data_IF_775657234848
#
_entry.id   IF_775657234848
#
_cell.length_a   1.000
_cell.length_b   1.000
_cell.length_c   1.000
_cell.angle_alpha   90.00
_cell.angle_beta   90.00
_cell.angle_gamma   90.00
#
_symmetry.space_group_name_H-M   'P 1'
#
loop_
_entity.id
_entity.type
_entity.pdbx_description
1 polymer ?
#
# COMPACT_ATOMS: atom_id res chain seq x y z
N UNK A 1 14.56 -7.43 -77.17
CA UNK A 1 15.92 -7.46 -76.58
C UNK A 1 15.39 -7.80 -74.98
N UNK A 2 15.34 -8.84 -74.48
CA UNK A 2 14.77 -8.52 -73.13
C UNK A 2 15.67 -8.83 -72.47
N UNK A 3 16.11 -7.90 -70.87
CA UNK A 3 17.54 -8.03 -70.03
C UNK A 3 16.57 -8.11 -68.81
N UNK A 4 16.86 -9.46 -67.98
CA UNK A 4 16.43 -9.94 -66.96
C UNK A 4 17.18 -9.20 -65.53
N UNK A 5 17.09 -8.33 -65.07
CA UNK A 5 17.70 -8.12 -63.72
C UNK A 5 17.74 -9.47 -62.85
N UNK A 6 18.79 -10.19 -62.48
CA UNK A 6 18.82 -11.14 -61.37
C UNK A 6 19.03 -10.59 -59.86
N UNK A 7 18.31 -10.55 -59.14
CA UNK A 7 18.76 -10.39 -57.55
C UNK A 7 19.08 -11.42 -57.17
N UNK A 8 20.47 -11.30 -56.73
CA UNK A 8 21.17 -12.47 -55.54
C UNK A 8 20.82 -11.42 -54.88
N UNK A 9 19.80 -12.74 -53.60
CA UNK A 9 19.90 -11.71 -52.21
C UNK A 9 21.05 -12.75 -51.31
N UNK A 10 22.22 -12.19 -51.06
CA UNK A 10 22.87 -12.47 -50.12
C UNK A 10 22.29 -11.99 -48.72
N UNK A 11 22.43 -13.32 -48.07
CA UNK A 11 21.51 -13.03 -46.91
C UNK A 11 22.96 -12.90 -46.26
N UNK A 12 23.25 -11.60 -44.97
CA UNK A 12 24.18 -11.53 -44.68
C UNK A 12 23.55 -11.79 -42.68
N UNK A 13 23.63 -13.07 -42.50
CA UNK A 13 23.85 -13.10 -41.14
C UNK A 13 24.41 -12.38 -39.81
N UNK A 14 23.75 -11.32 -38.93
CA UNK A 14 24.64 -10.44 -37.98
C UNK A 14 23.92 -11.54 -37.10
N UNK A 15 25.14 -12.09 -36.58
CA UNK A 15 25.08 -12.66 -35.14
C UNK A 15 25.26 -11.57 -34.13
N UNK A 16 24.02 -11.48 -33.45
CA UNK A 16 24.20 -10.69 -32.38
C UNK A 16 24.57 -10.82 -30.95
N UNK A 17 25.81 -10.70 -30.62
CA UNK A 17 26.32 -11.45 -29.22
C UNK A 17 25.58 -10.24 -27.73
N UNK A 18 24.43 -11.22 -27.53
CA UNK A 18 23.52 -10.30 -26.66
C UNK A 18 25.06 -10.35 -25.55
N UNK A 19 25.47 -9.54 -24.72
CA UNK A 19 26.16 -9.55 -23.05
C UNK A 19 24.64 -9.38 -22.57
N UNK A 20 25.04 -10.69 -21.96
CA UNK A 20 24.45 -10.97 -20.63
C UNK A 20 24.99 -9.93 -19.23
N UNK A 21 24.48 -8.43 -19.40
CA UNK A 21 25.19 -8.50 -17.85
C UNK A 21 24.12 -9.27 -16.51
N UNK A 22 25.30 -10.34 -15.83
CA UNK A 22 25.07 -10.79 -14.81
C UNK A 22 24.74 -9.72 -13.68
N UNK A 23 23.56 -9.18 -13.65
CA UNK A 23 23.50 -8.46 -12.12
C UNK A 23 23.61 -9.74 -11.09
N UNK A 24 24.93 -9.55 -10.16
CA UNK A 24 24.96 -10.08 -8.92
C UNK A 24 24.17 -9.45 -7.64
N UNK A 25 23.14 -10.18 -7.22
CA UNK A 25 22.24 -9.76 -6.39
C UNK A 25 23.32 -10.22 -5.25
N UNK A 26 23.86 -9.20 -4.51
CA UNK A 26 24.45 -9.58 -3.30
C UNK A 26 23.30 -9.66 -2.59
N UNK A 27 23.45 -10.89 -1.16
CA UNK A 27 22.26 -10.87 -0.43
C UNK A 27 22.87 -10.01 0.68
N UNK A 28 22.06 -9.36 1.01
CA UNK A 28 22.50 -8.09 1.97
C UNK A 28 21.84 -9.04 3.75
N UNK A 29 22.32 -8.85 4.63
CA UNK A 29 21.55 -10.02 5.49
C UNK A 29 21.34 -8.11 6.60
N UNK A 30 20.60 -7.66 6.78
CA UNK A 30 19.93 -6.85 7.77
C UNK A 30 19.51 -7.23 9.37
N UNK A 31 20.23 -6.68 10.42
CA UNK A 31 19.76 -7.30 11.49
C UNK A 31 19.33 -6.01 12.50
N UNK A 32 18.19 -6.53 13.02
CA UNK A 32 16.86 -5.61 13.28
C UNK A 32 16.83 -5.65 14.98
N UNK A 33 16.94 -4.90 15.62
CA UNK A 33 17.00 -5.68 17.21
C UNK A 33 15.53 -5.67 17.62
N UNK A 34 14.73 -6.43 18.53
CA UNK A 34 13.83 -6.12 18.88
C UNK A 34 13.16 -4.87 19.57
N UNK A 35 13.96 -4.28 20.48
CA UNK A 35 13.39 -2.92 20.88
C UNK A 35 13.47 -1.49 19.61
N UNK A 36 14.09 -2.14 18.56
CA UNK A 36 14.31 -1.59 17.46
C UNK A 36 13.00 -1.74 16.53
N UNK A 37 12.64 -3.29 16.23
CA UNK A 37 11.20 -3.64 15.68
C UNK A 37 10.01 -3.55 16.72
N UNK A 38 9.96 -3.13 18.20
CA UNK A 38 8.81 -2.15 18.78
C UNK A 38 8.62 -0.89 19.03
N UNK A 39 9.64 -0.45 18.25
CA UNK A 39 9.37 1.08 17.44
C UNK A 39 8.80 1.15 16.22
N UNK A 40 8.89 0.26 15.29
CA UNK A 40 8.51 0.23 14.26
C UNK A 40 7.09 -0.63 13.89
N UNK A 41 7.05 -1.20 14.91
CA UNK A 41 5.75 -1.70 14.86
C UNK A 41 4.58 -1.26 15.25
N UNK A 42 3.12 -0.69 15.19
CA UNK A 42 2.04 -0.15 15.86
C UNK A 42 1.66 -0.97 16.39
N UNK A 43 1.19 -0.10 17.84
CA UNK A 43 0.85 -0.80 19.14
C UNK A 43 -0.40 -1.48 18.73
N UNK A 44 -0.85 -2.53 19.30
CA UNK A 44 -1.88 -3.58 19.52
C UNK A 44 -1.89 -3.73 20.95
N UNK A 45 -3.37 -3.68 21.11
CA UNK A 45 -3.58 -3.93 22.61
C UNK A 45 -3.55 -4.82 23.08
N UNK A 46 -2.38 -5.48 23.88
CA UNK A 46 -2.49 -6.63 24.75
C UNK A 46 -3.75 -7.41 25.11
N UNK A 47 -3.54 -8.80 25.21
CA UNK A 47 -4.53 -9.73 25.68
C UNK A 47 -5.37 -9.49 26.67
N UNK A 48 -4.70 -8.60 27.99
CA UNK A 48 -4.92 -8.17 29.67
C UNK A 48 -5.81 -6.95 29.20
N UNK A 49 -5.76 -6.75 28.27
CA UNK A 49 -7.42 -5.43 27.79
C UNK A 49 -8.67 -6.17 27.65
N UNK A 50 -8.56 -7.62 27.14
CA UNK A 50 -9.76 -8.31 27.28
C UNK A 50 -11.14 -8.03 28.42
N UNK A 51 -12.10 -7.38 28.32
CA UNK A 51 -12.82 -7.43 29.72
C UNK A 51 -13.28 -8.47 29.62
N UNK A 52 -13.25 -8.91 30.63
CA UNK A 52 -13.87 -10.17 31.57
C UNK A 52 -15.46 -9.61 32.19
N UNK A 53 -16.40 -9.87 32.03
CA UNK A 53 -17.90 -9.66 32.46
C UNK A 53 -17.56 -10.23 34.00
N UNK A 54 -17.76 -9.04 34.92
CA UNK A 54 -17.65 -9.08 36.81
C UNK A 54 -19.12 -9.43 36.93
N UNK A 55 -19.29 -9.12 38.06
CA UNK A 55 -20.32 -9.36 39.03
C UNK A 55 -21.18 -7.66 39.03
N UNK A 56 -22.52 -7.43 39.06
CA UNK A 56 -22.67 -6.21 39.41
C UNK A 56 -23.27 -6.24 40.76
N UNK A 57 -23.27 -4.17 41.35
CA UNK A 57 -23.33 -4.05 42.79
C UNK A 57 -24.33 -5.26 43.54
N UNK A 58 -25.12 -6.23 42.86
CA UNK A 58 -26.54 -6.73 43.73
C UNK A 58 -25.98 -8.24 43.40
N UNK A 59 -24.83 -8.57 43.04
CA UNK A 59 -24.31 -10.45 42.64
C UNK A 59 -24.50 -10.36 41.55
N UNK A 60 -25.45 -10.35 40.80
CA UNK A 60 -26.13 -10.94 39.12
C UNK A 60 -24.86 -10.50 39.03
N UNK A 61 -24.45 -11.93 37.89
CA UNK A 61 -23.58 -11.85 36.30
C UNK A 61 -23.58 -10.70 35.86
N UNK A 62 -22.62 -10.14 35.30
CA UNK A 62 -22.86 -9.07 34.29
C UNK A 62 -22.34 -10.03 33.19
N UNK A 63 -22.97 -10.13 31.98
CA UNK A 63 -22.31 -10.86 30.52
C UNK A 63 -21.69 -9.61 29.80
N UNK A 64 -21.06 -9.88 28.98
CA UNK A 64 -19.56 -9.45 28.64
C UNK A 64 -20.20 -8.75 27.46
N UNK A 65 -19.93 -7.09 27.49
CA UNK A 65 -20.65 -6.16 25.80
C UNK A 65 -20.27 -7.21 24.79
N UNK A 66 -19.62 -8.35 24.42
CA UNK A 66 -19.34 -8.97 23.16
C UNK A 66 -20.35 -9.90 22.96
N UNK A 67 -21.71 -9.75 23.25
CA UNK A 67 -22.76 -10.63 23.04
C UNK A 67 -23.27 -10.46 22.01
N UNK A 68 -23.13 -9.73 21.28
CA UNK A 68 -23.37 -9.98 19.22
C UNK A 68 -22.13 -9.84 18.83
N UNK A 69 -21.18 -10.25 18.66
CA UNK A 69 -20.16 -10.68 17.36
C UNK A 69 -20.93 -10.47 15.85
N UNK A 70 -21.75 -9.50 16.02
CA UNK A 70 -21.56 -9.42 14.33
C UNK A 70 -20.47 -9.24 13.64
N UNK A 71 -19.58 -10.25 13.45
CA UNK A 71 -18.60 -10.31 12.61
C UNK A 71 -18.24 -9.41 11.15
N UNK A 72 -18.07 -8.12 11.37
CA UNK A 72 -17.93 -7.65 9.67
C UNK A 72 -17.29 -8.05 9.39
N UNK A 73 -17.16 -8.49 8.11
CA UNK A 73 -15.99 -8.99 7.14
C UNK A 73 -15.36 -7.75 6.87
N UNK A 74 -14.99 -7.31 7.05
CA UNK A 74 -13.17 -6.10 6.83
C UNK A 74 -13.36 -6.52 5.43
N UNK A 75 -12.61 -5.74 4.70
CA UNK A 75 -12.36 -5.84 2.86
C UNK A 75 -11.12 -6.01 3.15
N UNK A 76 -9.93 -6.60 2.63
CA UNK A 76 -8.48 -6.73 2.20
C UNK A 76 -7.57 -5.48 2.63
N UNK A 77 -8.30 -4.13 1.52
CA UNK A 77 -7.95 -2.83 1.43
C UNK A 77 -8.98 -1.83 1.70
N UNK A 78 -8.58 -0.42 1.66
CA UNK A 78 -9.12 0.31 2.07
C UNK A 78 -8.80 1.26 1.17
N UNK A 79 -9.71 1.91 0.30
CA UNK A 79 -9.61 3.21 -1.04
C UNK A 79 -10.47 3.91 -0.37
N UNK A 80 -9.62 5.48 -0.84
CA UNK A 80 -10.07 6.55 -0.25
C UNK A 80 -9.74 7.81 -1.37
N UNK A 81 -10.90 7.99 -2.23
CA UNK A 81 -10.57 9.18 -3.40
C UNK A 81 -10.53 10.38 -3.16
N UNK A 82 -9.42 11.01 -3.28
CA UNK A 82 -9.04 12.35 -2.72
C UNK A 82 -9.66 13.59 -3.87
N UNK A 83 -10.30 14.74 -3.42
CA UNK A 83 -10.96 15.62 -3.82
C UNK A 83 -10.39 17.11 -3.17
N UNK A 84 -9.97 17.83 -4.43
CA UNK A 84 -10.27 19.12 -3.38
C UNK A 84 -11.34 20.02 -4.63
N UNK A 85 -11.37 20.92 -3.62
CA UNK A 85 -12.86 22.13 -4.12
C UNK A 85 -12.15 22.70 -5.31
N UNK A 86 -12.43 22.93 -6.26
CA UNK A 86 -12.25 23.59 -7.47
C UNK A 86 -11.45 24.77 -7.17
N UNK A 87 -12.15 25.83 -6.35
CA UNK A 87 -11.72 27.03 -5.90
C UNK A 87 -10.86 27.33 -5.82
N UNK A 88 -10.38 25.92 -4.57
CA UNK A 88 -9.16 26.39 -3.74
C UNK A 88 -7.92 26.52 -4.41
N UNK A 89 -8.34 26.36 -5.83
CA UNK A 89 -7.07 25.96 -6.79
C UNK A 89 -7.07 27.44 -7.87
N UNK A 90 -7.92 28.43 -7.64
CA UNK A 90 -7.70 29.64 -8.19
C UNK A 90 -7.24 30.95 -7.19
N UNK A 91 -6.40 32.04 -7.64
CA UNK A 91 -6.60 33.12 -7.25
C UNK A 91 -7.56 33.65 -7.24
N UNK A 92 -8.13 34.79 -6.26
CA UNK A 92 -9.13 35.12 -5.63
C UNK A 92 -9.67 36.45 -6.86
N UNK A 93 -8.44 36.75 -7.55
CA UNK A 93 -8.19 37.88 -8.50
C UNK A 93 -8.99 36.99 -10.03
N UNK A 94 -9.11 36.26 -9.89
CA UNK A 94 -9.12 35.03 -10.89
C UNK A 94 -10.40 33.79 -10.73
N UNK A 95 -12.21 34.08 -10.02
CA UNK A 95 -12.29 32.64 -9.86
C UNK A 95 -13.17 31.83 -10.45
N UNK A 96 -13.54 30.52 -10.52
CA UNK A 96 -14.13 30.03 -11.42
C UNK A 96 -15.35 30.49 -11.71
N UNK A 97 -15.78 30.24 -12.63
CA UNK A 97 -16.94 30.48 -13.08
C UNK A 97 -18.00 30.06 -12.38
N UNK A 98 -19.42 30.76 -12.44
CA UNK A 98 -20.39 30.54 -11.24
C UNK A 98 -20.65 29.46 -11.61
N UNK A 99 -20.82 28.38 -12.60
CA UNK A 99 -21.14 27.26 -12.94
C UNK A 99 -20.16 26.04 -12.19
N UNK A 100 -19.15 26.41 -11.90
CA UNK A 100 -18.30 25.57 -11.33
C UNK A 100 -17.87 25.98 -9.47
N UNK A 101 -18.78 26.76 -9.15
CA UNK A 101 -18.15 27.28 -7.62
C UNK A 101 -18.38 26.03 -6.54
N UNK A 102 -18.83 24.99 -7.08
CA UNK A 102 -19.16 23.78 -6.16
C UNK A 102 -18.26 22.89 -6.79
N UNK A 103 -17.67 22.73 -7.94
CA UNK A 103 -17.36 21.66 -8.52
C UNK A 103 -15.78 21.08 -7.36
N UNK A 104 -15.44 20.15 -7.66
CA UNK A 104 -14.43 19.54 -7.08
C UNK A 104 -13.40 19.13 -8.36
N UNK A 105 -12.07 18.80 -7.80
CA UNK A 105 -11.17 17.93 -8.65
C UNK A 105 -10.38 16.99 -7.82
N UNK A 106 -10.64 15.59 -8.94
CA UNK A 106 -10.00 14.77 -8.06
C UNK A 106 -8.69 15.06 -8.61
N UNK A 107 -7.75 14.31 -7.18
CA UNK A 107 -6.79 14.79 -6.90
C UNK A 107 -6.11 12.86 -6.99
N UNK A 108 -6.64 12.43 -6.70
CA UNK A 108 -5.63 10.63 -6.54
C UNK A 108 -6.45 9.92 -6.12
N UNK A 109 -5.85 8.68 -5.52
CA UNK A 109 -6.54 7.59 -4.78
C UNK A 109 -5.78 7.05 -3.81
N UNK A 110 -5.80 7.54 -2.61
CA UNK A 110 -4.85 6.70 -1.21
C UNK A 110 -5.90 4.73 -1.55
N UNK A 111 -4.79 3.97 -1.44
CA UNK A 111 -4.94 2.86 -1.14
C UNK A 111 -4.54 2.03 -0.17
N UNK A 112 -4.75 1.71 1.03
CA UNK A 112 -4.50 0.72 2.22
C UNK A 112 -5.03 -0.14 2.44
N UNK A 113 -3.74 -1.18 2.43
CA UNK A 113 -3.86 -2.72 2.60
C UNK A 113 -3.65 -3.52 3.96
N UNK A 114 -5.23 -3.45 4.63
CA UNK A 114 -5.31 -4.40 5.86
C UNK A 114 -4.22 -5.52 6.43
N UNK A 115 -4.08 -6.21 5.54
CA UNK A 115 -3.53 -7.12 5.73
C UNK A 115 -1.43 -6.75 5.98
N UNK A 116 -0.93 -6.24 4.83
CA UNK A 116 -0.05 -5.31 5.12
C UNK A 116 0.70 -4.14 6.03
N UNK A 117 -0.37 -3.46 5.92
CA UNK A 117 -0.25 -2.32 6.42
C UNK A 117 0.48 -1.27 5.13
N UNK A 118 -0.10 -1.54 3.95
CA UNK A 118 0.94 -0.79 2.81
C UNK A 118 0.12 0.36 2.74
N UNK A 119 0.31 1.18 2.20
CA UNK A 119 -0.42 2.69 2.04
C UNK A 119 0.22 3.23 -0.15
N UNK A 120 -0.59 3.47 -0.52
CA UNK A 120 -0.27 3.69 -1.48
C UNK A 120 -1.31 4.93 -2.23
N UNK A 121 -0.25 5.92 -3.00
CA UNK A 121 -1.07 6.91 -3.40
C UNK A 121 -1.17 6.88 -5.28
N UNK A 122 -2.05 6.72 -5.76
CA UNK A 122 -2.64 6.47 -7.10
C UNK A 122 -1.26 5.34 -7.84
N UNK A 123 -1.40 3.99 -7.10
CA UNK A 123 -0.59 2.94 -6.93
C UNK A 123 0.71 2.76 -7.01
N UNK A 124 1.47 4.31 -6.41
CA UNK A 124 2.60 4.13 -5.79
C UNK A 124 2.52 4.57 -4.22
N UNK A 125 3.77 3.30 -3.75
CA UNK A 125 3.80 3.26 -2.52
C UNK A 125 4.10 4.53 -1.85
N UNK A 126 3.74 5.47 -0.60
CA UNK A 126 3.92 6.29 -0.07
C UNK A 126 5.18 5.82 1.02
N UNK A 127 5.44 4.45 1.97
CA UNK A 127 6.04 4.10 2.41
C UNK A 127 7.60 3.88 1.33
N UNK A 128 8.74 3.55 2.06
CA UNK A 128 9.40 3.03 1.64
C UNK A 128 9.87 1.72 1.47
N UNK A 129 9.38 1.26 0.40
CA UNK A 129 9.60 -0.48 0.50
C UNK A 129 10.45 -1.24 1.65
N UNK A 130 11.49 -0.95 1.53
CA UNK A 130 12.68 -1.10 2.42
C UNK A 130 12.37 -1.65 4.14
N UNK A 131 11.72 -0.35 4.47
CA UNK A 131 11.27 -0.09 5.68
C UNK A 131 9.99 -0.95 6.18
N UNK A 132 8.94 -0.68 4.42
CA UNK A 132 7.68 -1.93 4.86
C UNK A 132 8.13 -3.22 5.17
N UNK A 133 8.95 -4.01 4.32
CA UNK A 133 9.74 -5.16 4.24
C UNK A 133 9.89 -5.69 5.72
N UNK A 134 11.20 -4.66 6.40
CA UNK A 134 11.59 -4.81 7.74
C UNK A 134 10.39 -4.61 8.52
N UNK A 135 9.39 -4.09 8.59
CA UNK A 135 8.27 -4.10 9.12
C UNK A 135 7.56 -5.60 9.20
N UNK A 136 7.00 -6.06 8.13
CA UNK A 136 6.40 -7.18 7.87
C UNK A 136 7.35 -8.23 8.45
N UNK A 137 8.55 -8.10 8.84
CA UNK A 137 9.30 -9.24 8.95
C UNK A 137 9.54 -9.09 10.83
N UNK A 138 9.76 -7.84 11.46
CA UNK A 138 9.15 -7.96 12.66
C UNK A 138 8.41 -7.91 12.87
N UNK A 139 6.73 -8.00 12.53
CA UNK A 139 5.72 -8.66 12.77
C UNK A 139 5.58 -10.29 12.99
N UNK A 140 6.51 -10.54 11.70
CA UNK A 140 6.38 -12.39 11.84
C UNK A 140 7.39 -13.06 13.19
N UNK A 141 8.80 -12.21 13.22
CA UNK A 141 9.14 -12.73 14.26
C UNK A 141 8.91 -12.23 15.32
N UNK A 142 8.42 -11.30 16.12
CA UNK A 142 8.30 -10.47 17.55
C UNK A 142 6.59 -10.57 17.72
N UNK A 143 5.80 -11.06 17.00
CA UNK A 143 4.39 -11.10 17.20
C UNK A 143 4.21 -12.27 17.96
N UNK A 144 4.06 -12.24 19.49
CA UNK A 144 3.78 -13.79 20.16
C UNK A 144 2.40 -13.63 20.96
#
# INVERSE_FOLDING_TARGET
MGSKVRFFVTYAVFLSVSLASTASAEEMILTVSEKNCARIEKHIAKADVTYKGGVDVRGNAVASADLNQNQLQLPESVTIDLSLPLHDLFSLANPPSRKLQNAEVHVGTLEYNLGSGKLTFNGQELADPALHAISEKCKEIYRK
#
